data_IF_861227745500
#
_entry.id   IF_861227745500
#
_cell.length_a   1.000
_cell.length_b   1.000
_cell.length_c   1.000
_cell.angle_alpha   90.00
_cell.angle_beta   90.00
_cell.angle_gamma   90.00
#
_symmetry.space_group_name_H-M   'P 1'
#
loop_
_entity.id
_entity.type
_entity.pdbx_description
1 polymer ?
#
# COMPACT_ATOMS: atom_id res chain seq x y z
N UNK A 1 24.46 26.90 12.29
CA UNK A 1 23.20 26.28 12.08
C UNK A 1 21.69 26.86 11.42
N UNK A 2 22.15 26.93 11.03
CA UNK A 2 20.41 28.29 9.70
C UNK A 2 20.00 27.12 8.69
N UNK A 3 21.13 26.71 8.09
CA UNK A 3 20.63 25.43 7.22
C UNK A 3 20.63 24.00 7.17
N UNK A 4 20.72 23.64 8.45
CA UNK A 4 20.64 22.11 9.23
C UNK A 4 19.17 22.17 8.89
N UNK A 5 18.59 22.82 8.96
CA UNK A 5 16.60 22.67 8.81
C UNK A 5 16.08 22.60 7.39
N UNK A 6 16.69 23.48 6.81
CA UNK A 6 16.44 23.18 5.38
C UNK A 6 16.76 21.66 4.82
N UNK A 7 17.81 20.99 5.26
CA UNK A 7 18.17 19.93 4.76
C UNK A 7 16.75 19.15 5.00
N UNK A 8 16.85 18.93 6.14
CA UNK A 8 16.20 18.00 6.95
C UNK A 8 14.46 17.98 6.48
N UNK A 9 14.25 18.98 5.70
CA UNK A 9 12.85 19.40 5.42
C UNK A 9 12.72 18.66 3.77
N UNK A 10 13.89 18.75 3.04
CA UNK A 10 13.98 18.39 1.84
C UNK A 10 13.52 16.63 1.87
N UNK A 11 14.19 15.91 2.82
CA UNK A 11 14.64 14.32 3.09
C UNK A 11 12.83 14.15 3.10
N UNK A 12 12.16 14.34 4.04
CA UNK A 12 10.94 14.38 4.18
C UNK A 12 9.82 14.23 3.67
N UNK A 13 9.95 14.67 1.94
CA UNK A 13 9.12 14.40 0.90
C UNK A 13 9.36 13.70 -0.01
N UNK A 14 10.22 12.98 0.28
CA UNK A 14 10.88 11.18 -0.61
C UNK A 14 9.72 10.31 0.36
N UNK A 15 8.99 10.47 1.05
CA UNK A 15 8.33 9.13 1.55
C UNK A 15 7.08 8.73 0.89
N UNK A 16 7.01 7.75 -0.29
CA UNK A 16 6.02 6.87 -0.82
C UNK A 16 4.64 7.50 -0.52
N UNK A 17 4.05 8.28 -1.39
CA UNK A 17 2.94 9.14 -1.78
C UNK A 17 2.76 7.67 -2.99
N UNK A 18 1.12 6.91 -2.40
CA UNK A 18 0.90 6.13 -3.03
C UNK A 18 0.19 7.30 -4.02
N UNK A 19 0.09 6.91 -5.54
CA UNK A 19 -0.42 8.06 -6.59
C UNK A 19 -1.46 8.18 -6.33
N UNK A 20 -2.77 9.32 -6.82
CA UNK A 20 -3.60 9.31 -6.40
C UNK A 20 -4.28 8.33 -7.55
N UNK A 21 -4.08 8.20 -8.61
CA UNK A 21 -4.60 6.73 -9.50
C UNK A 21 -4.37 5.71 -9.13
N UNK A 22 -3.53 5.54 -8.13
CA UNK A 22 -3.48 4.02 -7.09
C UNK A 22 -4.76 3.71 -6.48
N UNK A 23 -4.59 4.50 -5.81
CA UNK A 23 -5.79 5.07 -4.87
C UNK A 23 -7.14 4.47 -5.51
N UNK A 24 -7.46 5.58 -6.46
CA UNK A 24 -8.89 4.97 -7.60
C UNK A 24 -8.92 3.92 -7.73
N UNK A 25 -7.68 3.52 -8.30
CA UNK A 25 -7.63 1.91 -9.18
C UNK A 25 -8.33 0.80 -7.52
N UNK A 26 -7.54 0.96 -6.12
CA UNK A 26 -7.94 0.28 -5.06
C UNK A 26 -8.77 0.19 -4.64
N UNK A 27 -9.49 1.55 -4.69
CA UNK A 27 -11.37 2.18 -4.52
C UNK A 27 -12.34 1.27 -5.30
N UNK A 28 -12.01 1.13 -6.75
CA UNK A 28 -12.70 0.22 -7.46
C UNK A 28 -12.63 -1.10 -7.16
N UNK A 29 -11.22 -1.34 -7.15
CA UNK A 29 -10.94 -3.13 -6.78
C UNK A 29 -11.87 -3.32 -5.59
N UNK A 30 -12.12 -2.28 -4.78
CA UNK A 30 -12.21 -2.85 -3.25
C UNK A 30 -13.94 -3.14 -3.31
N UNK A 31 -14.54 -1.88 -4.08
CA UNK A 31 -15.77 -1.49 -4.62
C UNK A 31 -16.40 -2.69 -5.27
N UNK A 32 -15.89 -2.97 -6.07
CA UNK A 32 -16.02 -4.45 -7.02
C UNK A 32 -15.99 -5.59 -6.79
N UNK A 33 -15.11 -5.91 -5.86
CA UNK A 33 -14.65 -7.64 -5.44
C UNK A 33 -15.60 -7.40 -3.89
N UNK A 34 -15.80 -6.80 -3.45
CA UNK A 34 -15.90 -7.10 -1.83
C UNK A 34 -14.69 -7.32 -1.11
N UNK A 35 -13.23 -7.30 -1.39
CA UNK A 35 -12.54 -8.04 -0.74
C UNK A 35 -11.36 -6.59 -0.67
N UNK A 36 -11.19 -7.12 0.83
CA UNK A 36 -9.94 -6.31 1.36
C UNK A 36 -8.43 -6.44 0.73
N UNK A 37 -8.07 -5.03 0.18
CA UNK A 37 -6.96 -5.41 -0.39
C UNK A 37 -5.87 -4.18 -0.24
N UNK A 38 -4.71 -3.91 -0.50
CA UNK A 38 -3.90 -3.01 -0.21
C UNK A 38 -2.88 -2.99 -1.10
N UNK A 39 -2.13 -2.08 -1.72
CA UNK A 39 -0.45 -1.61 -2.01
C UNK A 39 0.09 -1.46 -1.26
N UNK A 40 0.20 -1.57 0.14
CA UNK A 40 1.22 -0.89 1.45
C UNK A 40 1.53 -2.72 1.62
N UNK A 41 3.11 -2.52 1.92
CA UNK A 41 3.58 -3.72 2.42
C UNK A 41 3.17 -4.28 3.88
N UNK A 42 3.29 -2.65 4.70
CA UNK A 42 2.53 -2.60 6.42
C UNK A 42 0.89 -2.87 6.72
N UNK A 43 0.42 -2.72 5.42
CA UNK A 43 -1.09 -3.52 5.82
C UNK A 43 -1.09 -4.70 5.46
N UNK A 44 -0.38 -5.55 4.69
CA UNK A 44 -0.26 -6.32 4.76
C UNK A 44 -0.61 -7.72 5.67
N UNK A 45 -0.08 -7.64 6.78
CA UNK A 45 0.38 -8.11 7.81
C UNK A 45 -1.42 -8.26 8.86
N UNK A 46 -2.13 -7.67 8.89
CA UNK A 46 -3.01 -6.85 8.78
C UNK A 46 -4.38 -7.81 8.13
N UNK A 47 -3.90 -7.23 6.83
CA UNK A 47 -4.67 -8.29 5.67
C UNK A 47 -4.81 -9.80 5.92
N UNK A 48 -3.71 -10.51 5.79
CA UNK A 48 -3.50 -11.65 6.25
C UNK A 48 -3.99 -12.24 7.46
N UNK A 49 -3.90 -11.18 8.49
CA UNK A 49 -5.10 -12.18 9.72
C UNK A 49 -6.66 -11.84 9.89
N UNK A 50 -6.88 -11.32 8.31
CA UNK A 50 -8.35 -10.68 8.31
C UNK A 50 -8.90 -11.96 7.13
N UNK A 51 -8.35 -12.48 6.12
CA UNK A 51 -8.54 -13.63 5.63
C UNK A 51 -8.58 -14.66 6.32
N UNK A 52 -9.42 -15.38 5.56
CA UNK A 52 -9.29 -16.86 6.07
C UNK A 52 -7.84 -17.85 5.19
N UNK A 53 -7.05 -18.21 5.88
CA UNK A 53 -5.99 -18.63 5.72
C UNK A 53 -5.79 -18.99 4.24
N UNK A 54 -6.85 -19.28 3.40
CA UNK A 54 -6.05 -19.73 1.76
C UNK A 54 -6.56 -18.77 1.13
N UNK A 55 -7.35 -17.73 1.45
CA UNK A 55 -7.64 -16.78 0.72
C UNK A 55 -6.67 -15.81 0.22
N UNK A 56 -5.67 -15.41 1.20
CA UNK A 56 -4.40 -14.09 1.46
C UNK A 56 -3.96 -14.69 0.15
N UNK A 57 -3.33 -13.72 -0.67
CA UNK A 57 -2.27 -13.47 -1.34
C UNK A 57 -1.72 -12.29 -1.56
N UNK A 58 -0.43 -13.04 -1.97
CA UNK A 58 0.83 -11.25 -1.90
C UNK A 58 1.42 -11.35 -3.15
N UNK A 59 1.79 -10.57 -3.63
CA UNK A 59 2.59 -10.12 -4.89
C UNK A 59 3.20 -9.21 -5.37
N UNK A 60 4.29 -9.01 -6.00
CA UNK A 60 5.53 -7.66 -6.01
C UNK A 60 4.56 -6.99 -7.08
N UNK A 61 4.63 -5.78 -7.09
CA UNK A 61 4.18 -4.76 -8.04
C UNK A 61 5.35 -4.38 -9.14
N UNK A 62 4.40 -3.89 -10.22
CA UNK A 62 5.30 -3.03 -11.20
C UNK A 62 6.60 -1.90 -10.69
N UNK A 63 6.41 -1.65 -9.59
CA UNK A 63 6.71 -0.20 -9.10
C UNK A 63 7.89 -0.77 -7.73
N UNK A 64 7.97 -2.26 -7.93
CA UNK A 64 8.67 -3.04 -6.82
C UNK A 64 8.53 -2.91 -5.56
N UNK A 65 6.39 -2.79 -5.15
CA UNK A 65 6.11 -2.61 -3.82
C UNK A 65 5.59 -3.90 -3.22
N UNK A 66 5.09 -4.03 -2.57
CA UNK A 66 3.99 -5.19 -2.11
C UNK A 66 2.86 -5.37 -1.99
N UNK A 67 2.25 -5.82 -2.58
CA UNK A 67 0.44 -5.71 -2.81
C UNK A 67 0.06 -7.07 -1.74
N UNK A 68 -0.75 -6.93 -1.45
CA UNK A 68 -1.84 -7.97 -0.91
C UNK A 68 -3.23 -7.73 -1.16
N UNK A 69 -4.01 -9.39 -0.99
CA UNK A 69 -5.66 -8.90 -0.79
C UNK A 69 -5.96 -10.26 -0.31
N UNK A 70 -7.35 -10.47 0.19
CA UNK A 70 -8.21 -11.74 0.46
C UNK A 70 -8.45 -12.31 -0.81
N UNK A 71 -8.94 -13.37 -1.44
CA UNK A 71 -9.21 -14.36 -2.90
C UNK A 71 -9.69 -15.14 -2.50
N UNK A 72 -11.29 -14.46 -1.68
CA UNK A 72 -12.30 -15.87 -1.83
C UNK A 72 -12.97 -15.73 -2.83
#
# INVERSE_FOLDING_TARGET
MKYLFLATALFLSGCASQSIKEQVEDSLFEAATGKDYSRNPAHCERIKRQCAHQDYAQWNQKNGQIACACNS
#
